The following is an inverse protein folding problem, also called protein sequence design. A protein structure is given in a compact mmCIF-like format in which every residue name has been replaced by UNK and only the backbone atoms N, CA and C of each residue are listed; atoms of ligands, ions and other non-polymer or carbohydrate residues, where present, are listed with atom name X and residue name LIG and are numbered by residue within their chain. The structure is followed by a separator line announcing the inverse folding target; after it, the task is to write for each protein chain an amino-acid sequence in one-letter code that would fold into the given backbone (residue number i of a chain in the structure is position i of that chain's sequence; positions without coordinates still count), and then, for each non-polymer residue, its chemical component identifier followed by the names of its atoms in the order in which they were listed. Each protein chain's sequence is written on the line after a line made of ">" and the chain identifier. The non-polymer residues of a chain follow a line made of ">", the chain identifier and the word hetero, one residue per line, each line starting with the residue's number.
data_IF_717653327813
#
_entry.id   IF_717653327813
#
_cell.length_a   1.000
_cell.length_b   1.000
_cell.length_c   1.000
_cell.angle_alpha   90.00
_cell.angle_beta   90.00
_cell.angle_gamma   90.00
#
_symmetry.space_group_name_H-M   'P 1'
#
loop_
_entity.id
_entity.type
_entity.pdbx_description
1 polymer ?
#
# COMPACT_ATOMS: atom_id res chain seq x y z
N UNK A 1 14.14 3.36 -5.68
CA UNK A 1 13.71 4.56 -4.33
C UNK A 1 12.00 4.83 -4.13
N UNK A 2 11.94 4.99 -2.80
CA UNK A 2 10.19 5.25 -2.22
C UNK A 2 9.33 6.57 -2.73
N UNK A 3 10.43 7.20 -3.84
CA UNK A 3 9.95 8.26 -4.17
C UNK A 3 8.63 8.51 -4.65
N UNK A 4 7.83 7.51 -4.72
CA UNK A 4 6.47 6.79 -5.58
C UNK A 4 5.92 6.97 -4.22
N UNK A 5 6.08 6.60 -3.10
CA UNK A 5 5.00 6.36 -1.93
C UNK A 5 4.48 7.69 -0.98
N UNK A 6 3.11 7.50 -1.52
CA UNK A 6 2.23 8.35 -0.83
C UNK A 6 2.55 9.30 0.66
N UNK A 7 3.06 8.25 1.11
CA UNK A 7 3.46 8.61 2.44
C UNK A 7 4.76 8.62 2.61
N UNK A 8 6.27 8.90 1.83
CA UNK A 8 7.40 8.99 1.47
C UNK A 8 8.06 9.76 2.31
N UNK A 9 7.77 11.19 2.89
CA UNK A 9 7.70 11.77 3.79
C UNK A 9 7.87 10.89 5.03
N UNK A 10 7.06 10.47 5.72
CA UNK A 10 6.89 9.91 6.60
C UNK A 10 7.56 8.65 6.82
N UNK A 11 7.99 7.88 5.94
CA UNK A 11 9.09 6.81 5.63
C UNK A 11 10.75 7.86 5.88
N UNK A 12 10.84 8.94 5.70
CA UNK A 12 12.18 9.22 5.66
C UNK A 12 12.82 9.61 4.24
N UNK A 13 11.73 9.88 3.31
CA UNK A 13 12.38 10.06 1.84
C UNK A 13 12.07 11.44 1.44
N UNK A 14 13.18 12.09 0.91
CA UNK A 14 12.94 13.59 0.49
C UNK A 14 11.86 12.76 -1.28
N UNK A 15 10.56 13.67 -1.34
CA UNK A 15 9.81 13.85 -2.59
C UNK A 15 10.78 14.62 -3.75
N UNK A 16 10.96 13.91 -4.53
CA UNK A 16 11.93 14.50 -6.00
C UNK A 16 11.13 14.53 -7.21
N UNK A 17 10.18 13.49 -7.43
CA UNK A 17 9.21 13.59 -8.46
C UNK A 17 7.87 13.70 -8.65
N UNK A 18 7.21 14.15 -9.48
CA UNK A 18 5.79 14.51 -9.52
C UNK A 18 5.30 13.93 -10.38
N UNK A 19 5.64 13.60 -11.59
CA UNK A 19 5.45 12.54 -13.06
C UNK A 19 6.77 11.58 -13.42
N UNK A 20 5.54 10.62 -13.77
CA UNK A 20 6.51 9.42 -14.34
C UNK A 20 6.01 9.37 -15.82
N UNK A 21 6.81 9.16 -16.64
CA UNK A 21 6.71 8.82 -18.22
C UNK A 21 6.05 7.50 -18.13
N UNK A 22 5.29 7.26 -19.48
CA UNK A 22 4.79 5.80 -19.41
C UNK A 22 5.49 5.56 -20.89
N UNK A 23 6.11 4.42 -20.50
CA UNK A 23 6.71 3.73 -22.04
C UNK A 23 6.17 2.66 -22.58
N UNK A 24 6.33 3.28 -24.08
CA UNK A 24 4.80 2.39 -24.89
C UNK A 24 5.72 0.99 -25.02
N UNK A 25 4.85 -0.43 -24.68
CA UNK A 25 5.43 -1.37 -24.79
C UNK A 25 4.85 -2.72 -25.89
N UNK A 26 4.08 -1.87 -26.77
CA UNK A 26 4.57 -2.31 -28.57
C UNK A 26 5.88 -2.03 -28.86
N UNK A 27 5.67 -2.97 -29.85
CA UNK A 27 6.56 -3.71 -30.32
C UNK A 27 6.73 -3.25 -32.31
N UNK A 28 7.71 -2.81 -33.11
CA UNK A 28 6.85 -2.76 -34.40
C UNK A 28 6.95 -1.67 -34.48
N UNK A 29 6.13 -0.91 -35.92
CA UNK A 29 5.57 0.22 -36.49
C UNK A 29 4.36 0.74 -35.98
N UNK A 30 3.17 1.07 -35.13
CA UNK A 30 2.73 1.78 -34.41
C UNK A 30 2.22 2.85 -34.28
N UNK A 31 1.10 3.26 -34.52
CA UNK A 31 0.21 4.54 -33.95
C UNK A 31 -0.58 4.65 -32.70
N UNK A 32 -0.79 6.23 -32.57
CA UNK A 32 -1.45 6.85 -31.78
C UNK A 32 -2.61 6.01 -30.92
N UNK A 33 -3.69 5.38 -31.91
CA UNK A 33 -4.26 4.44 -31.42
C UNK A 33 -4.34 3.69 -30.77
N UNK A 34 -2.92 2.51 -31.37
CA UNK A 34 -2.44 1.59 -30.92
C UNK A 34 -2.04 1.67 -29.18
N UNK A 35 -1.35 3.32 -29.38
CA UNK A 35 -0.62 3.06 -27.79
C UNK A 35 -1.73 3.51 -26.76
N UNK A 36 -2.92 4.48 -26.86
CA UNK A 36 -3.73 4.79 -26.54
C UNK A 36 -4.27 3.48 -25.58
N UNK A 37 -4.53 2.38 -26.79
CA UNK A 37 -5.47 0.71 -26.17
C UNK A 37 -4.14 0.38 -25.57
N UNK A 38 -3.66 -0.04 -25.50
CA UNK A 38 -2.03 -0.84 -25.16
C UNK A 38 -2.30 0.04 -23.82
N UNK A 39 -1.84 1.08 -23.60
CA UNK A 39 -1.53 1.56 -22.35
C UNK A 39 -3.81 1.87 -21.54
N UNK A 40 -4.50 1.59 -22.35
CA UNK A 40 -5.83 1.70 -21.51
C UNK A 40 -6.14 0.09 -20.89
N UNK A 41 -5.53 -0.57 -21.62
CA UNK A 41 -5.36 -2.43 -21.09
C UNK A 41 -4.87 -2.64 -19.84
N UNK A 42 -3.99 -1.93 -19.21
CA UNK A 42 -3.11 -1.66 -18.14
C UNK A 42 -3.82 -0.86 -17.25
N UNK A 43 -5.05 -0.21 -17.29
CA UNK A 43 -5.62 0.91 -16.49
C UNK A 43 -5.93 -0.55 -15.61
N UNK A 44 -6.87 -1.67 -15.60
CA UNK A 44 -7.53 -2.30 -14.69
C UNK A 44 -6.22 -3.14 -13.80
N UNK A 45 -5.14 -3.25 -14.42
CA UNK A 45 -4.48 -3.82 -13.65
C UNK A 45 -3.73 -3.34 -12.39
N UNK A 46 -4.41 -1.69 -12.15
CA UNK A 46 -3.49 -0.67 -11.26
C UNK A 46 -4.60 -1.53 -9.96
N UNK A 47 -5.64 -1.61 -10.28
CA UNK A 47 -6.39 -2.35 -8.98
C UNK A 47 -6.23 -3.14 -8.46
N UNK A 48 -4.95 -4.32 -9.04
CA UNK A 48 -4.03 -5.35 -8.51
C UNK A 48 -2.97 -5.05 -8.24
N UNK A 49 -2.16 -3.81 -8.15
CA UNK A 49 -0.94 -3.10 -7.64
C UNK A 49 0.29 -3.45 -8.57
N UNK A 50 -0.46 -3.32 -9.98
CA UNK A 50 0.83 -3.11 -10.81
C UNK A 50 0.38 -1.17 -11.18
N UNK A 51 1.71 -1.08 -11.60
CA UNK A 51 1.54 0.36 -12.09
C UNK A 51 2.65 0.82 -12.88
N UNK A 52 1.47 1.23 -14.00
CA UNK A 52 2.03 1.06 -15.94
C UNK A 52 3.27 2.17 -15.69
N UNK A 53 2.97 3.10 -15.22
CA UNK A 53 3.91 3.79 -15.29
C UNK A 53 5.47 3.73 -14.34
N UNK A 54 5.99 2.70 -13.77
CA UNK A 54 6.56 2.74 -12.94
C UNK A 54 7.44 1.45 -12.77
N UNK A 55 8.67 1.30 -13.58
CA UNK A 55 9.51 -0.24 -13.73
C UNK A 55 10.76 0.44 -13.22
N UNK A 56 10.75 -0.54 -11.83
CA UNK A 56 11.92 -0.42 -11.36
C UNK A 56 13.01 -1.96 -11.48
N UNK A 57 14.05 -1.54 -12.02
CA UNK A 57 14.99 -2.30 -12.21
C UNK A 57 15.90 -2.93 -11.28
N UNK A 58 16.04 -4.28 -11.09
CA UNK A 58 16.98 -4.79 -10.45
C UNK A 58 18.54 -4.64 -10.80
N UNK A 59 19.53 -3.39 -9.49
CA UNK A 59 20.86 -3.42 -9.80
C UNK A 59 21.88 -4.28 -9.14
N UNK A 60 22.60 -4.57 -9.08
CA UNK A 60 23.12 -5.78 -8.51
C UNK A 60 24.26 -4.51 -7.44
N UNK A 61 24.79 -3.58 -7.89
CA UNK A 61 25.41 -2.37 -7.08
C UNK A 61 26.51 -3.23 -6.52
N UNK A 62 26.98 -3.26 -5.17
CA UNK A 62 28.09 -4.00 -4.62
C UNK A 62 27.94 -5.65 -4.26
N UNK A 63 27.17 -6.35 -4.70
CA UNK A 63 27.05 -7.88 -5.01
C UNK A 63 26.09 -8.14 -3.83
N UNK A 64 25.76 -9.19 -3.56
CA UNK A 64 24.64 -10.11 -2.44
C UNK A 64 25.41 -10.15 -1.07
N UNK A 65 26.73 -9.56 -1.18
CA UNK A 65 27.66 -10.09 0.47
C UNK A 65 27.00 -8.87 1.28
N UNK A 66 27.10 -7.66 0.49
CA UNK A 66 26.72 -6.31 1.21
C UNK A 66 25.69 -5.68 2.14
N UNK A 67 25.65 -5.42 2.86
CA UNK A 67 24.75 -5.20 3.74
C UNK A 67 24.49 -3.58 3.83
N UNK A 68 23.13 -3.11 4.23
CA UNK A 68 22.81 -2.22 4.72
C UNK A 68 21.80 -1.85 5.69
N UNK A 69 21.95 -0.77 6.07
CA UNK A 69 20.57 -0.85 7.29
C UNK A 69 19.14 -0.97 6.71
N UNK A 70 18.36 -1.91 7.54
CA UNK A 70 17.29 -2.43 7.05
C UNK A 70 16.31 -1.27 7.66
N UNK A 71 15.10 -1.19 6.58
CA UNK A 71 13.74 -0.46 7.34
C UNK A 71 12.75 -1.10 7.60
N UNK A 72 12.36 -2.14 7.29
CA UNK A 72 10.80 -2.74 7.20
C UNK A 72 11.46 -4.64 7.02
N UNK A 73 10.76 -5.07 7.54
CA UNK A 73 11.02 -6.32 6.91
C UNK A 73 9.72 -6.81 6.13
N UNK A 74 9.53 -7.71 4.97
CA UNK A 74 8.48 -7.87 4.24
C UNK A 74 7.93 -9.49 4.41
N UNK A 75 6.39 -9.68 4.83
CA UNK A 75 5.87 -10.75 5.14
C UNK A 75 5.78 -11.70 4.20
N UNK A 76 5.68 -11.50 3.49
CA UNK A 76 5.61 -12.74 2.18
C UNK A 76 6.88 -13.80 2.10
N UNK A 77 8.07 -12.94 2.41
CA UNK A 77 9.45 -12.98 1.91
C UNK A 77 10.67 -13.44 3.48
N UNK A 78 10.06 -13.76 4.52
CA UNK A 78 10.54 -14.08 5.80
C UNK A 78 10.90 -15.15 6.37
N UNK A 79 12.08 -15.94 6.73
CA UNK A 79 12.40 -17.00 7.58
C UNK A 79 12.93 -16.55 8.70
N UNK A 80 12.54 -16.87 9.53
CA UNK A 80 12.63 -16.86 11.14
C UNK A 80 13.31 -18.43 11.88
N UNK A 81 14.77 -18.31 12.33
CA UNK A 81 15.13 -19.37 12.72
C UNK A 81 14.39 -20.02 14.38
N UNK A 82 13.97 -21.24 14.70
CA UNK A 82 13.28 -21.72 16.33
C UNK A 82 13.84 -20.81 17.34
N UNK A 83 14.89 -20.83 17.61
CA UNK A 83 15.29 -20.10 18.49
C UNK A 83 15.29 -17.93 18.49
N UNK A 84 14.58 -17.79 17.41
CA UNK A 84 13.88 -16.73 17.32
C UNK A 84 12.84 -16.14 17.22
N UNK A 85 11.75 -16.98 17.33
CA UNK A 85 9.84 -16.95 17.07
C UNK A 85 9.84 -15.89 18.41
N UNK A 86 10.08 -16.19 19.30
CA UNK A 86 9.67 -14.48 20.13
C UNK A 86 9.31 -13.38 19.55
N UNK A 87 10.07 -13.09 18.07
CA UNK A 87 10.30 -12.12 17.40
C UNK A 87 9.24 -12.44 16.30
N UNK A 88 8.85 -13.51 15.79
CA UNK A 88 7.40 -13.77 14.82
C UNK A 88 6.61 -12.45 14.99
N UNK A 89 5.71 -12.34 13.90
CA UNK A 89 5.37 -10.82 13.18
C UNK A 89 4.25 -10.88 14.31
N UNK A 90 4.33 -9.67 14.61
CA UNK A 90 3.31 -9.03 16.21
C UNK A 90 2.04 -8.67 15.63
N UNK A 91 1.07 -8.48 16.19
CA UNK A 91 -0.54 -8.42 15.84
C UNK A 91 -1.23 -8.80 14.59
N UNK A 92 -0.80 -10.16 14.56
CA UNK A 92 -1.52 -10.88 13.29
C UNK A 92 -2.51 -10.81 13.34
N UNK A 93 -3.02 -11.19 14.59
CA UNK A 93 -5.03 -11.17 14.91
C UNK A 93 -5.83 -10.13 14.07
N UNK A 94 -4.91 -9.03 14.11
CA UNK A 94 -6.06 -7.03 13.55
C UNK A 94 -5.73 -7.66 12.25
N UNK A 95 -4.78 -8.12 11.16
CA UNK A 95 -4.74 -8.75 9.86
C UNK A 95 -4.34 -7.40 8.73
N UNK A 96 -4.09 -6.72 9.79
CA UNK A 96 -3.26 -4.94 9.11
C UNK A 96 -2.03 -5.29 7.58
N UNK A 97 -2.53 -4.57 6.90
CA UNK A 97 -1.44 -4.48 5.46
C UNK A 97 0.32 -4.47 6.33
N UNK A 98 0.25 -3.42 7.06
CA UNK A 98 1.61 -3.16 7.52
C UNK A 98 2.31 -4.08 8.46
N UNK A 99 1.82 -5.25 9.25
CA UNK A 99 2.79 -6.12 10.28
C UNK A 99 4.44 -5.88 9.82
N UNK A 100 4.79 -6.57 9.05
CA UNK A 100 6.07 -6.50 8.56
C UNK A 100 6.63 -5.17 9.17
N UNK A 101 6.27 -4.05 8.59
CA UNK A 101 6.91 -2.56 8.46
C UNK A 101 7.02 -2.41 10.00
N UNK A 102 5.58 -2.36 10.58
CA UNK A 102 5.42 -2.73 11.99
C UNK A 102 6.81 -3.51 13.02
N UNK A 103 6.92 -4.91 12.79
CA UNK A 103 7.82 -5.80 13.27
C UNK A 103 9.12 -4.88 12.49
N UNK A 104 9.66 -4.95 11.33
CA UNK A 104 10.63 -3.88 11.64
C UNK A 104 10.93 -2.67 12.44
N UNK A 105 9.85 -1.88 12.65
CA UNK A 105 10.47 -0.89 13.52
C UNK A 105 10.52 -1.21 15.11
N UNK A 106 10.06 -2.10 15.58
CA UNK A 106 10.64 -2.67 16.74
C UNK A 106 11.96 -3.34 16.87
N UNK A 107 12.34 -4.68 15.87
CA UNK A 107 12.86 -5.28 15.62
C UNK A 107 14.43 -4.26 15.71
N UNK A 108 14.16 -2.71 14.73
CA UNK A 108 14.74 -1.49 14.47
C UNK A 108 15.52 -1.16 15.93
N UNK A 109 14.51 -0.68 16.74
CA UNK A 109 14.68 -0.45 18.14
C UNK A 109 15.52 -1.63 18.72
N UNK A 110 15.43 -2.71 18.76
CA UNK A 110 16.42 -3.74 19.52
C UNK A 110 17.63 -3.93 19.02
N UNK A 111 17.65 -4.55 18.20
CA UNK A 111 18.86 -4.90 17.07
C UNK A 111 19.78 -3.93 16.34
N UNK A 112 18.85 -2.36 16.49
CA UNK A 112 19.93 -1.15 16.27
C UNK A 112 20.75 -1.55 14.64
N UNK A 113 22.25 -1.69 14.79
CA UNK A 113 23.32 -1.84 13.70
C UNK A 113 22.90 -3.01 13.48
N UNK A 114 22.28 -4.19 14.14
CA UNK A 114 21.92 -5.56 13.38
C UNK A 114 21.09 -5.69 12.80
N UNK A 115 20.41 -4.54 12.48
CA UNK A 115 18.80 -4.52 11.29
C UNK A 115 19.43 -4.14 10.38
N UNK A 116 19.83 -5.07 9.44
CA UNK A 116 20.43 -5.26 8.60
C UNK A 116 19.61 -5.51 6.94
N UNK A 117 19.95 -5.17 5.68
CA UNK A 117 19.10 -6.13 4.61
C UNK A 117 20.41 -5.73 3.68
N UNK A 118 20.21 -7.23 2.35
CA UNK A 118 20.76 -6.93 1.31
C UNK A 118 19.24 -6.76 0.21
N UNK A 119 19.97 -6.46 -0.97
CA UNK A 119 19.65 -5.99 -2.23
C UNK A 119 19.97 -7.58 -2.95
N UNK A 120 18.21 -8.14 -3.11
CA UNK A 120 18.48 -9.36 -3.55
C UNK A 120 17.63 -9.64 -5.08
N UNK A 121 17.74 -10.41 -5.98
CA UNK A 121 16.82 -10.20 -7.09
C UNK A 121 15.25 -10.68 -6.66
N UNK A 122 14.47 -10.15 -6.96
CA UNK A 122 13.14 -10.86 -6.96
C UNK A 122 12.58 -11.99 -8.16
N UNK A 123 12.17 -13.26 -7.79
CA UNK A 123 12.20 -13.64 -8.81
C UNK A 123 10.89 -14.66 -9.32
N UNK A 124 9.99 -13.36 -8.50
CA UNK A 124 8.36 -13.30 -8.91
C UNK A 124 7.59 -11.77 -9.02
N UNK A 125 6.59 -12.05 -9.97
CA UNK A 125 5.43 -11.11 -10.26
C UNK A 125 4.52 -10.72 -9.34
N UNK A 126 3.98 -9.86 -9.09
CA UNK A 126 2.96 -9.09 -8.31
C UNK A 126 1.78 -9.62 -9.65
N UNK A 127 1.19 -9.80 -10.76
CA UNK A 127 0.43 -10.16 -11.62
C UNK A 127 0.77 -11.15 -12.42
N UNK A 128 -0.50 -11.85 -12.82
CA UNK A 128 -0.12 -13.41 -13.93
C UNK A 128 0.08 -12.70 -15.30
N UNK A 129 1.36 -12.46 -15.69
CA UNK A 129 1.54 -12.03 -17.26
C UNK A 129 0.16 -12.38 -17.74
N UNK A 130 -0.15 -13.15 -18.37
CA UNK A 130 -1.61 -13.57 -18.97
C UNK A 130 -2.81 -12.84 -18.44
N UNK A 131 -3.13 -12.36 -17.44
CA UNK A 131 -4.49 -11.75 -16.69
C UNK A 131 -4.27 -10.70 -16.59
N UNK A 132 -3.13 -10.15 -16.55
CA UNK A 132 -2.79 -8.80 -15.13
C UNK A 132 -3.23 -9.06 -14.10
N UNK A 133 -4.32 -10.15 -13.09
CA UNK A 133 -4.49 -9.62 -11.90
C UNK A 133 -3.57 -10.74 -10.88
N UNK A 134 -3.59 -10.22 -9.84
CA UNK A 134 -2.87 -10.73 -8.85
C UNK A 134 -3.03 -12.17 -8.49
N UNK A 135 -1.88 -13.17 -8.30
CA UNK A 135 -2.18 -14.98 -8.15
C UNK A 135 -3.29 -14.89 -6.64
N UNK A 136 -2.53 -13.69 -5.69
CA UNK A 136 -3.93 -13.26 -4.37
C UNK A 136 -3.11 -12.17 -3.85
N UNK A 137 -3.82 -11.32 -3.67
CA UNK A 137 -4.37 -10.05 -3.15
C UNK A 137 -5.36 -9.60 -1.88
N UNK A 138 -5.15 -10.23 -0.63
CA UNK A 138 -5.97 -9.90 0.66
C UNK A 138 -6.58 -8.54 0.74
N UNK A 139 -8.30 -8.58 0.21
CA UNK A 139 -8.55 -7.87 0.78
C UNK A 139 -9.37 -6.93 -0.91
N UNK A 140 -9.15 -7.25 -2.18
CA UNK A 140 -9.22 -7.29 -3.21
C UNK A 140 -10.39 -8.27 -3.41
N UNK A 141 -11.43 -7.73 -4.07
CA UNK A 141 -12.22 -8.84 -4.59
C UNK A 141 -12.69 -8.36 -5.83
N UNK A 142 -12.61 -9.40 -7.24
CA UNK A 142 -13.15 -8.65 -8.46
C UNK A 142 -14.89 -9.44 -8.55
N UNK A 143 -15.76 -8.53 -8.74
CA UNK A 143 -17.48 -8.65 -9.21
C UNK A 143 -17.47 -8.53 -10.06
N UNK A 144 -18.53 -9.25 -10.95
CA UNK A 144 -19.07 -9.28 -12.44
C UNK A 144 -18.83 -7.72 -12.99
N UNK A 145 -18.96 -6.69 -12.19
CA UNK A 145 -19.05 -5.24 -12.98
C UNK A 145 -17.98 -4.07 -12.77
N UNK A 146 -17.32 -4.76 -11.17
CA UNK A 146 -16.19 -3.69 -10.71
C UNK A 146 -15.08 -4.43 -9.62
N UNK A 147 -13.63 -3.40 -9.56
CA UNK A 147 -13.08 -4.09 -8.70
C UNK A 147 -13.30 -3.29 -7.42
N UNK A 148 -13.82 -4.47 -5.94
CA UNK A 148 -13.76 -3.54 -4.74
C UNK A 148 -12.12 -3.87 -3.77
N UNK A 149 -11.54 -2.73 -3.56
CA UNK A 149 -10.72 -2.85 -2.55
C UNK A 149 -10.68 -2.18 -1.66
N UNK A 150 -12.13 -1.99 -0.69
CA UNK A 150 -12.47 -1.22 -0.04
C UNK A 150 -11.56 -2.00 1.93
N UNK A 151 -11.79 -3.32 1.55
CA UNK A 151 -11.11 -4.07 2.88
C UNK A 151 -9.55 -3.81 2.57
N UNK A 152 -8.69 -3.96 1.13
CA UNK A 152 -7.46 -3.77 1.44
C UNK A 152 -7.42 -1.87 1.78
N UNK A 153 -8.02 -0.92 1.41
CA UNK A 153 -8.08 -0.05 1.97
C UNK A 153 -7.66 0.20 3.86
N UNK A 154 -8.60 -0.06 3.97
CA UNK A 154 -8.88 0.09 5.69
C UNK A 154 -7.57 -0.68 6.41
N UNK A 155 -7.15 -2.05 5.86
CA UNK A 155 -6.20 -2.46 6.24
C UNK A 155 -4.73 -1.67 6.18
N UNK A 156 -4.59 -1.14 5.26
CA UNK A 156 -4.03 -0.33 4.88
C UNK A 156 -3.45 1.04 5.75
N UNK A 157 -4.80 1.80 5.73
CA UNK A 157 -4.96 2.93 6.78
C UNK A 157 -4.91 2.88 8.04
N UNK A 158 -5.62 1.77 8.79
CA UNK A 158 -5.26 0.94 10.19
C UNK A 158 -3.76 0.46 10.46
N UNK A 159 -3.48 0.27 9.08
CA UNK A 159 -1.95 -0.31 9.02
C UNK A 159 -0.94 1.04 9.26
N UNK A 160 -0.99 1.55 8.84
CA UNK A 160 -0.30 2.85 8.92
C UNK A 160 -0.57 3.56 9.83
N UNK A 161 -1.59 3.95 10.31
CA UNK A 161 -1.68 4.06 12.13
C UNK A 161 -1.19 3.24 13.16
N UNK A 162 -1.44 1.88 12.79
CA UNK A 162 -0.14 1.00 13.89
C UNK A 162 1.10 1.21 13.82
N UNK A 163 1.92 1.09 12.58
CA UNK A 163 2.88 1.40 12.02
C UNK A 163 3.36 2.66 12.50
N UNK A 164 3.12 3.96 12.46
CA UNK A 164 3.79 4.98 12.97
C UNK A 164 2.92 5.48 14.77
N UNK A 165 2.11 4.66 14.67
CA UNK A 165 2.17 4.58 16.13
C UNK A 165 3.29 3.71 16.86
N UNK A 166 3.69 2.40 16.53
CA UNK A 166 4.69 1.93 17.30
C UNK A 166 6.18 2.57 16.89
N UNK A 167 6.34 3.39 15.55
CA UNK A 167 7.47 3.97 15.40
C UNK A 167 7.56 5.05 16.51
N UNK A 168 6.47 6.59 16.93
CA UNK A 168 6.33 6.62 17.33
C UNK A 168 6.65 6.61 19.50
N UNK A 169 5.73 5.26 20.30
CA UNK A 169 6.00 4.45 20.89
C UNK A 169 7.56 4.47 21.19
N UNK A 170 7.96 3.48 20.02
CA UNK A 170 10.00 3.05 20.13
C UNK A 170 10.84 4.23 20.28
N UNK A 171 10.28 5.69 19.45
CA UNK A 171 11.17 6.67 19.78
C UNK A 171 11.38 6.94 20.78
N UNK A 172 10.03 7.25 21.86
CA UNK A 172 9.53 7.40 23.21
C UNK A 172 10.66 6.13 24.22
N UNK A 173 11.11 5.29 23.99
CA UNK A 173 11.35 4.33 24.68
C UNK A 173 10.12 3.81 25.75
N UNK A 174 9.23 3.66 24.79
CA UNK A 174 8.13 2.99 26.40
C UNK A 174 8.09 1.66 26.39
N UNK A 175 7.99 1.78 27.62
CA UNK A 175 8.04 -0.26 28.21
C UNK A 175 6.70 -0.79 27.56
N UNK A 176 6.58 -1.95 27.52
CA UNK A 176 5.25 -2.50 26.86
C UNK A 176 4.66 -3.58 27.96
N UNK A 177 5.35 -2.85 29.30
CA UNK A 177 4.58 -3.37 30.45
C UNK A 177 3.57 -3.36 31.66
N UNK A 178 2.55 -2.45 30.53
CA UNK A 178 1.10 -2.09 30.70
C UNK A 178 1.03 -0.24 31.78
N UNK A 179 2.21 -0.28 31.85
CA UNK A 179 2.58 1.02 32.03
C UNK A 179 2.22 2.16 31.95
N UNK A 180 2.43 2.27 30.52
CA UNK A 180 2.42 3.44 29.65
C UNK A 180 0.28 3.11 28.97
N UNK A 181 -0.05 2.64 29.39
CA UNK A 181 -1.54 2.52 28.74
C UNK A 181 -2.45 3.70 28.20
N UNK A 182 -2.40 5.03 29.07
CA UNK A 182 -3.12 6.42 28.72
C UNK A 182 -1.78 7.10 27.74
N UNK A 183 -0.40 7.02 27.75
CA UNK A 183 0.73 7.15 27.08
C UNK A 183 0.15 6.87 25.56
N UNK A 184 0.04 5.23 25.54
CA UNK A 184 0.13 4.91 24.36
C UNK A 184 -1.13 4.99 23.64
N UNK A 185 -2.65 5.02 24.73
CA UNK A 185 -3.91 5.42 23.59
C UNK A 185 -3.40 7.00 23.44
N UNK A 186 -3.25 8.03 23.83
CA UNK A 186 -2.57 9.26 23.39
C UNK A 186 -1.54 9.28 22.19
N UNK A 187 -0.91 8.69 22.06
CA UNK A 187 -0.04 8.30 20.54
C UNK A 187 -0.63 7.78 19.46
N UNK A 188 -1.63 6.27 19.83
CA UNK A 188 -2.35 6.07 18.54
C UNK A 188 -3.36 7.21 18.08
N UNK A 189 -4.36 7.59 19.12
CA UNK A 189 -5.13 8.76 18.50
C UNK A 189 -4.55 10.13 17.67
N UNK A 190 -3.23 10.69 18.64
CA UNK A 190 -2.76 11.79 17.52
C UNK A 190 -2.39 11.00 16.23
N UNK A 191 -1.69 10.09 16.29
CA UNK A 191 -1.30 9.51 15.28
C UNK A 191 -2.76 9.17 14.14
N UNK A 192 -3.71 8.51 14.81
CA UNK A 192 -5.23 8.58 13.88
C UNK A 192 -5.40 9.91 13.25
N UNK A 193 -5.56 11.42 14.23
CA UNK A 193 -5.52 12.66 13.28
C UNK A 193 -4.59 12.87 12.17
N UNK A 194 -3.68 12.43 12.53
CA UNK A 194 -2.70 12.75 11.66
C UNK A 194 -2.62 12.38 9.79
N UNK A 195 -2.99 10.76 10.62
CA UNK A 195 -2.73 9.86 9.54
C UNK A 195 -4.11 10.06 8.44
N UNK A 196 -5.46 10.36 9.40
CA UNK A 196 -6.76 10.86 8.40
C UNK A 196 -6.55 12.11 7.62
N UNK A 197 -6.29 13.03 8.76
CA UNK A 197 -5.91 14.35 7.59
C UNK A 197 -5.53 14.21 6.31
N UNK A 198 -4.16 12.96 6.46
CA UNK A 198 -3.44 12.99 5.14
C UNK A 198 -4.43 12.38 3.92
N UNK A 199 -4.89 10.97 4.31
CA UNK A 199 -6.02 10.45 3.88
C UNK A 199 -6.98 10.75 3.41
N UNK A 200 -7.75 11.85 3.65
CA UNK A 200 -8.55 12.97 3.32
C UNK A 200 -8.09 13.76 2.26
N UNK A 201 -6.67 14.21 2.62
CA UNK A 201 -6.30 15.49 1.44
C UNK A 201 -6.02 14.61 0.00
N UNK A 202 -5.71 13.03 0.62
CA UNK A 202 -5.49 12.60 -0.79
C UNK A 202 -6.40 12.26 -1.86
N UNK A 203 -7.56 11.25 -0.69
CA UNK A 203 -8.80 11.31 -1.38
C UNK A 203 -9.30 12.47 -2.28
N UNK A 204 -9.06 13.75 -1.52
CA UNK A 204 -9.81 14.89 -2.59
C UNK A 204 -9.10 15.15 -3.58
N UNK A 205 -7.96 14.94 -3.67
CA UNK A 205 -7.05 14.76 -4.98
C UNK A 205 -7.33 13.93 -5.66
N UNK A 206 -7.50 12.35 -5.46
CA UNK A 206 -7.92 11.24 -6.32
C UNK A 206 -9.41 11.82 -7.35
N UNK A 207 -10.39 12.36 -6.49
CA UNK A 207 -11.82 12.77 -6.97
C UNK A 207 -11.53 14.05 -7.90
N UNK A 208 -10.57 14.76 -7.83
CA UNK A 208 -10.07 16.15 -8.64
C UNK A 208 -9.30 15.21 -9.38
N UNK A 209 -8.56 14.73 -9.50
CA UNK A 209 -7.69 13.93 -10.90
C UNK A 209 -8.99 13.16 -11.25
N UNK A 210 -9.65 12.59 -11.08
CA UNK A 210 -10.76 11.25 -11.50
C UNK A 210 -11.85 13.03 -12.23
N UNK A 211 -12.02 13.33 -12.35
CA UNK A 211 -12.67 15.32 -12.54
C UNK A 211 -12.54 15.41 -13.87
N UNK A 212 -10.46 15.30 -13.91
CA UNK A 212 -10.02 16.40 -15.09
C UNK A 212 -9.67 14.73 -16.35
N UNK A 213 -9.35 14.11 -15.04
CA UNK A 213 -9.45 12.62 -16.25
C UNK A 213 -10.31 12.48 -17.48
N UNK A 214 -11.99 12.60 -16.91
CA UNK A 214 -13.19 12.84 -17.44
C UNK A 214 -13.14 13.79 -18.28
N UNK A 215 -13.50 14.80 -17.97
CA UNK A 215 -13.50 16.15 -18.51
C UNK A 215 -12.56 15.77 -19.76
N UNK A 216 -11.21 15.48 -19.69
CA UNK A 216 -10.19 15.79 -20.89
C UNK A 216 -10.47 14.41 -21.46
N UNK A 217 -11.33 13.35 -21.38
CA UNK A 217 -11.53 11.74 -22.05
C UNK A 217 -12.82 11.78 -22.99
N UNK A 218 -13.48 13.02 -22.01
CA UNK A 218 -14.81 13.29 -23.22
C UNK A 218 -15.04 14.39 -23.69
N UNK A 219 -13.72 15.12 -24.24
CA UNK A 219 -13.59 16.46 -24.48
C UNK A 219 -13.93 16.52 -25.84
N UNK A 220 -14.42 17.25 -26.61
CA UNK A 220 -15.10 17.16 -27.82
C UNK A 220 -14.07 17.36 -29.23
N UNK A 221 -13.07 18.10 -28.94
CA UNK A 221 -11.71 18.28 -29.93
C UNK A 221 -10.77 17.24 -30.18
N UNK A 222 -10.56 16.32 -28.86
CA UNK A 222 -10.33 15.71 -28.52
C UNK A 222 -9.66 14.69 -30.13
N UNK A 223 -8.69 14.09 -30.09
CA UNK A 223 -8.75 13.31 -31.56
C UNK A 223 -9.12 12.01 -31.28
N UNK A 224 -9.25 11.29 -30.20
CA UNK A 224 -10.18 10.18 -30.17
C UNK A 224 -11.37 10.15 -30.31
N UNK A 225 -12.01 11.41 -29.98
CA UNK A 225 -13.67 11.36 -30.05
C UNK A 225 -14.02 11.73 -31.38
N UNK A 226 -12.96 12.52 -32.14
CA UNK A 226 -13.04 12.95 -33.40
C UNK A 226 -13.47 11.77 -34.15
N UNK A 227 -12.20 10.44 -34.09
CA UNK A 227 -12.14 9.55 -34.79
C UNK A 227 -13.13 8.16 -34.35
N UNK A 228 -14.02 8.63 -33.26
CA UNK A 228 -14.08 7.09 -32.20
C UNK A 228 -14.91 6.45 -33.15
N UNK A 229 -15.75 6.80 -34.27
CA UNK A 229 -16.63 5.88 -35.29
C UNK A 229 -15.72 5.40 -36.50
N UNK A 230 -14.54 5.32 -36.35
CA UNK A 230 -13.28 5.06 -37.64
C UNK A 230 -12.56 3.48 -37.12
N UNK A 231 -12.60 3.43 -35.42
CA UNK A 231 -11.59 2.33 -35.51
C UNK A 231 -12.55 1.89 -33.95
N UNK A 232 -12.28 0.61 -33.86
CA UNK A 232 -12.20 -0.54 -32.87
C UNK A 232 -11.55 0.13 -31.78
N UNK A 233 -10.42 0.12 -32.35
CA UNK A 233 -9.32 0.33 -30.81
C UNK A 233 -9.29 1.19 -30.30
N UNK A 234 -9.74 2.44 -30.72
CA UNK A 234 -10.19 4.09 -30.36
C UNK A 234 -11.37 3.64 -29.25
N UNK A 235 -12.58 3.02 -29.69
CA UNK A 235 -13.74 2.29 -29.05
C UNK A 235 -12.80 1.83 -27.51
N UNK A 236 -12.29 0.82 -27.61
CA UNK A 236 -12.11 -0.37 -26.68
C UNK A 236 -11.40 0.63 -26.04
N UNK A 237 -10.09 1.88 -26.23
CA UNK A 237 -9.67 2.32 -25.01
C UNK A 237 -9.97 3.71 -24.45
N UNK A 238 -11.37 4.23 -24.91
CA UNK A 238 -12.19 5.34 -24.13
C UNK A 238 -12.95 3.96 -23.27
N UNK A 239 -13.48 3.12 -23.54
CA UNK A 239 -13.96 2.11 -22.42
C UNK A 239 -13.18 1.78 -21.43
N UNK A 240 -12.08 1.37 -21.74
CA UNK A 240 -11.07 0.89 -20.81
C UNK A 240 -11.05 1.90 -19.88
N UNK A 241 -10.90 3.36 -20.40
CA UNK A 241 -10.50 4.47 -19.48
C UNK A 241 -11.95 4.88 -18.58
N UNK A 242 -13.41 4.71 -19.04
CA UNK A 242 -14.77 4.59 -18.26
C UNK A 242 -14.71 4.02 -17.26
N UNK A 243 -14.21 2.35 -17.53
CA UNK A 243 -14.37 1.51 -16.38
C UNK A 243 -13.18 1.65 -15.29
N UNK A 244 -12.12 1.98 -15.84
CA UNK A 244 -11.06 2.79 -14.81
C UNK A 244 -12.18 3.80 -13.65
N UNK A 245 -12.70 5.17 -14.57
CA UNK A 245 -13.35 6.02 -13.58
C UNK A 245 -14.52 5.40 -12.91
N UNK A 246 -14.70 4.45 -13.34
CA UNK A 246 -16.10 3.80 -12.57
C UNK A 246 -15.41 3.27 -11.05
N UNK A 247 -14.64 2.38 -11.77
CA UNK A 247 -13.66 1.64 -10.64
C UNK A 247 -13.07 2.86 -9.34
N UNK A 248 -12.89 3.51 -10.00
CA UNK A 248 -11.81 4.91 -9.09
C UNK A 248 -13.49 5.69 -8.32
N UNK A 249 -14.60 5.79 -8.79
CA UNK A 249 -15.77 5.92 -7.84
C UNK A 249 -16.26 5.18 -7.21
N UNK A 250 -16.48 3.99 -7.50
CA UNK A 250 -17.10 3.31 -6.32
C UNK A 250 -15.87 2.68 -4.90
N UNK A 251 -14.59 2.48 -5.62
CA UNK A 251 -13.87 2.52 -4.12
C UNK A 251 -12.90 3.95 -3.27
N UNK A 252 -13.58 5.44 -4.09
CA UNK A 252 -12.88 6.54 -3.57
C UNK A 252 -14.05 7.33 -3.62
N UNK A 253 -15.41 6.99 -3.45
CA UNK A 253 -16.17 8.49 -3.84
C UNK A 253 -16.33 8.62 -1.94
N UNK A 254 -16.89 9.57 -1.61
CA UNK A 254 -17.57 10.15 0.00
C UNK A 254 -18.68 9.05 0.33
N UNK A 255 -19.18 8.28 -0.08
CA UNK A 255 -19.81 7.14 -0.25
C UNK A 255 -20.11 5.58 -0.36
N UNK A 256 -18.13 5.60 -0.38
CA UNK A 256 -17.80 3.97 -0.48
C UNK A 256 -17.87 3.61 0.50
N UNK A 257 -17.66 2.22 0.86
CA UNK A 257 -18.04 1.90 2.40
C UNK A 257 -16.47 2.18 2.89
N UNK A 258 -15.00 1.90 2.30
CA UNK A 258 -13.85 2.25 2.49
C UNK A 258 -13.55 3.78 3.42
N UNK A 259 -14.48 4.28 2.47
CA UNK A 259 -14.43 5.82 2.85
C UNK A 259 -14.70 5.99 4.86
N UNK A 260 -16.19 5.73 4.28
CA UNK A 260 -16.64 5.62 5.55
C UNK A 260 -16.65 4.71 6.87
N UNK A 261 -15.69 3.59 6.60
CA UNK A 261 -14.83 3.52 7.58
C UNK A 261 -13.67 4.18 8.60
N UNK A 262 -13.14 4.94 7.38
CA UNK A 262 -11.99 6.25 8.16
C UNK A 262 -12.56 7.22 8.60
N UNK A 263 -13.44 7.39 7.68
CA UNK A 263 -14.35 9.01 8.42
C UNK A 263 -15.49 9.00 9.96
N UNK A 264 -15.66 7.67 10.10
CA UNK A 264 -17.10 7.38 11.10
C UNK A 264 -16.21 7.30 12.29
N UNK A 265 -16.32 8.29 13.38
CA UNK A 265 -16.27 8.24 14.89
C UNK A 265 -16.37 6.21 15.67
N UNK A 266 -17.21 6.12 15.45
CA UNK A 266 -17.94 4.95 16.13
C UNK A 266 -16.86 3.71 14.98
N UNK A 267 -16.28 3.51 13.89
CA UNK A 267 -15.93 2.69 13.32
C UNK A 267 -14.67 3.18 13.43
N UNK A 268 -14.31 3.78 13.39
CA UNK A 268 -12.63 4.29 13.80
C UNK A 268 -12.30 3.99 15.41
N UNK A 269 -13.13 4.03 16.68
CA UNK A 269 -13.29 3.81 17.94
C UNK A 269 -12.84 2.46 17.77
N UNK A 270 -13.49 1.65 17.21
CA UNK A 270 -13.21 -0.14 17.06
C UNK A 270 -11.78 -0.71 17.20
N UNK A 271 -11.63 0.29 15.51
CA UNK A 271 -9.89 -0.09 15.41
C UNK A 271 -9.05 0.21 16.27
N UNK A 272 -9.48 1.61 16.69
CA UNK A 272 -8.47 2.37 17.74
C UNK A 272 -8.06 1.28 19.14
N UNK A 273 -9.49 0.89 19.33
CA UNK A 273 -9.13 0.17 20.71
C UNK A 273 -8.59 -1.17 20.46
N UNK A 274 -8.77 -1.78 19.23
CA UNK A 274 -8.16 -3.09 18.78
C UNK A 274 -6.73 -2.98 18.30
N UNK A 275 -6.62 -1.95 18.09
CA UNK A 275 -4.56 -1.47 18.22
C UNK A 275 -4.22 -1.40 19.84
N UNK A 276 -4.68 -0.46 20.13
CA UNK A 276 -4.47 -0.08 21.58
C UNK A 276 -4.68 -1.24 22.34
N UNK A 277 -5.20 -2.37 22.41
CA UNK A 277 -5.44 -3.47 22.95
C UNK A 277 -4.15 -4.71 22.70
N UNK A 278 -4.12 -4.42 21.43
CA UNK A 278 -2.93 -5.56 20.46
C UNK A 278 -1.77 -4.59 21.38
N UNK A 279 -1.41 -3.82 21.08
CA UNK A 279 -0.25 -2.60 21.83
C UNK A 279 0.24 -3.59 23.31
N UNK A 280 -0.97 -3.57 23.84
CA UNK A 280 -0.72 -3.38 25.83
C UNK A 280 -0.82 -5.11 26.17
N UNK A 281 -0.95 -5.99 25.22
CA UNK A 281 -0.57 -7.23 25.17
C UNK A 281 0.23 -7.62 24.36
N UNK A 282 1.28 -6.69 24.01
CA UNK A 282 2.32 -6.83 23.11
C UNK A 282 3.26 -8.35 23.91
N UNK A 283 4.06 -7.52 25.45
CA UNK A 283 5.01 -8.01 26.53
C UNK A 283 4.14 -9.56 26.81
N UNK A 284 3.04 -9.89 26.94
CA UNK A 284 2.14 -11.39 27.22
C UNK A 284 2.58 -12.37 25.95
N UNK A 285 2.46 -11.49 24.78
CA UNK A 285 2.58 -12.02 23.17
C UNK A 285 4.22 -13.35 23.04
N UNK A 286 4.89 -12.05 23.82
CA UNK A 286 6.25 -12.37 23.98
C UNK A 286 6.63 -13.08 24.88
N UNK A 287 6.19 -13.40 25.88
CA UNK A 287 6.51 -14.12 26.76
C UNK A 287 5.85 -15.66 26.98
N UNK A 288 4.59 -15.60 26.27
CA UNK A 288 4.31 -16.98 25.89
C UNK A 288 5.17 -17.61 24.60
N UNK A 289 5.59 -16.82 24.13
CA UNK A 289 6.54 -17.50 22.93
C UNK A 289 7.80 -18.09 23.83
N UNK A 290 8.16 -17.01 24.28
CA UNK A 290 9.48 -17.53 25.16
C UNK A 290 9.00 -18.93 25.85
N UNK A 291 7.95 -18.54 26.92
CA UNK A 291 7.83 -20.06 27.69
C UNK A 291 7.70 -21.47 26.51
N UNK A 292 6.99 -20.85 25.42
CA UNK A 292 6.95 -22.09 24.40
C UNK A 292 8.27 -22.56 23.85
N UNK A 293 9.32 -21.70 23.76
CA UNK A 293 10.81 -21.82 22.96
C UNK A 293 11.68 -22.78 24.78
N UNK A 294 11.46 -22.40 25.59
CA UNK A 294 11.73 -22.56 26.80
C UNK A 294 11.23 -24.30 26.84
N UNK A 295 10.32 -25.03 26.51
CA UNK A 295 9.83 -26.15 26.88
C UNK A 295 10.18 -27.10 25.65
#
# INVERSE_FOLDING_TARGET
>A
GAAYHDMANLFGFSNKQQTFEYHCTLQGEHNNADCFDDFSDKLGHFFHGEHPTRKTFFHYDKGFSATTPARTVYTGNYVIKPENLEHFIPFATLKLRMAGPVLGRILNSTLRSKFVSANLPMLHNRTVDSTGQAEFRAGVKNNDTDIDLGNEFIRQFFGDIMLFSIKKITDKNLSYDGSNSDEFRSVIDETYEDIRANYVEKHNTILQLKTQIYSQLHDKPAWWNNKRGESSTIIHGVTNFDNFLVNIQSNFSEDSFAYQQISSSKHARHYLESIHQAVMNYQDDIDSWKETLNN
#
